data_IF_795680945351
#
_entry.id   IF_795680945351
#
_cell.length_a   1.000
_cell.length_b   1.000
_cell.length_c   1.000
_cell.angle_alpha   90.00
_cell.angle_beta   90.00
_cell.angle_gamma   90.00
#
_symmetry.space_group_name_H-M   'P 1'
#
loop_
_entity.id
_entity.type
_entity.pdbx_description
1 polymer ?
#
# COMPACT_ATOMS: atom_id res chain seq x y z
N UNK A 1 -7.17 22.47 15.18
CA UNK A 1 -6.85 20.99 14.08
C UNK A 1 -6.05 20.24 14.95
N UNK A 2 -5.47 19.24 14.93
CA UNK A 2 -4.25 18.68 15.04
C UNK A 2 -3.41 18.55 13.95
N UNK A 3 -2.06 18.95 14.36
CA UNK A 3 -1.28 18.85 13.36
C UNK A 3 -1.10 17.68 12.68
N UNK A 4 -0.83 17.43 11.43
CA UNK A 4 -0.59 16.26 10.54
C UNK A 4 0.08 15.72 11.23
N UNK A 5 1.60 15.91 11.53
CA UNK A 5 2.83 15.34 12.29
C UNK A 5 1.99 14.48 13.16
N UNK A 6 1.37 15.22 14.39
CA UNK A 6 0.89 14.33 15.79
C UNK A 6 0.02 12.85 15.56
N UNK A 7 -1.10 13.29 13.77
CA UNK A 7 -1.14 12.11 13.45
C UNK A 7 -0.58 10.73 13.00
N UNK A 8 0.34 11.43 12.49
CA UNK A 8 1.41 10.41 11.95
C UNK A 8 2.01 8.86 13.32
N UNK A 9 2.50 10.19 14.14
CA UNK A 9 3.16 9.91 15.19
C UNK A 9 2.61 8.50 15.84
N UNK A 10 1.31 8.96 16.14
CA UNK A 10 -0.20 8.14 16.99
C UNK A 10 -0.54 7.03 15.95
N UNK A 11 -0.10 7.04 14.53
CA UNK A 11 -0.68 5.48 13.78
C UNK A 11 0.55 4.86 13.86
N UNK A 12 1.92 5.52 13.61
CA UNK A 12 3.17 4.87 13.49
C UNK A 12 3.50 3.97 15.13
N UNK A 13 3.24 4.70 16.25
CA UNK A 13 3.58 4.31 17.53
C UNK A 13 2.71 2.79 17.83
N UNK A 14 1.12 3.09 17.14
CA UNK A 14 0.31 2.15 17.47
C UNK A 14 0.38 1.09 16.49
N UNK A 15 0.73 1.20 15.48
CA UNK A 15 1.42 -0.13 14.88
C UNK A 15 2.56 -0.73 15.76
N UNK A 16 3.31 -0.24 15.23
CA UNK A 16 4.50 -0.93 16.29
C UNK A 16 4.24 -1.59 17.78
N UNK A 17 3.11 -0.64 18.76
CA UNK A 17 3.18 -1.47 20.10
C UNK A 17 2.16 -2.45 19.18
N UNK A 18 0.87 -2.57 18.84
CA UNK A 18 0.18 -3.83 18.66
C UNK A 18 1.03 -4.69 17.48
N UNK A 19 2.09 -4.54 17.19
CA UNK A 19 2.71 -5.87 16.28
C UNK A 19 1.96 -5.77 14.94
N UNK A 20 1.24 -4.42 14.66
CA UNK A 20 0.94 -5.12 13.39
C UNK A 20 1.94 -4.03 12.24
N UNK A 21 3.02 -3.55 12.63
CA UNK A 21 3.87 -3.17 11.50
C UNK A 21 4.44 -4.16 10.91
N UNK A 22 5.02 -4.34 9.64
CA UNK A 22 5.53 -5.65 9.42
C UNK A 22 7.18 -5.06 8.71
N UNK A 23 7.69 -5.76 7.93
CA UNK A 23 9.28 -5.26 7.94
C UNK A 23 9.49 -4.60 6.25
N UNK A 24 9.31 -3.39 6.14
CA UNK A 24 11.05 -2.87 7.05
C UNK A 24 10.24 -2.21 8.62
N UNK A 25 10.96 -2.38 9.44
CA UNK A 25 10.84 -1.78 10.88
C UNK A 25 11.82 -0.84 11.27
N UNK A 26 11.95 0.21 12.25
CA UNK A 26 10.94 0.77 12.38
C UNK A 26 9.77 1.69 11.46
N UNK A 27 8.74 1.96 11.75
CA UNK A 27 7.80 2.64 10.32
C UNK A 27 8.19 4.10 10.35
N UNK A 28 8.25 4.70 11.78
CA UNK A 28 8.52 6.29 12.22
C UNK A 28 9.39 7.21 11.18
N UNK A 29 8.88 7.98 10.51
CA UNK A 29 9.33 8.68 9.10
C UNK A 29 9.25 7.95 7.79
N UNK A 30 8.40 7.11 7.45
CA UNK A 30 8.62 6.16 6.60
C UNK A 30 7.06 5.57 5.95
N UNK A 31 6.51 5.51 5.01
CA UNK A 31 5.53 4.97 4.57
C UNK A 31 5.49 3.17 5.55
N UNK A 32 4.77 3.24 6.07
CA UNK A 32 4.47 2.06 6.79
C UNK A 32 4.03 0.95 6.27
N UNK A 33 4.60 -0.44 6.39
CA UNK A 33 4.25 -1.72 5.85
C UNK A 33 3.63 -2.03 7.10
N UNK A 34 2.58 -3.02 6.97
CA UNK A 34 1.72 -3.46 7.77
C UNK A 34 0.69 -4.72 7.26
N UNK A 35 0.83 -5.11 8.26
CA UNK A 35 0.01 -6.90 8.55
C UNK A 35 -0.90 -6.60 7.92
N UNK A 36 -1.55 -7.63 6.68
CA UNK A 36 -2.67 -7.07 5.77
C UNK A 36 -2.58 -6.19 4.53
N UNK A 37 -1.36 -6.38 3.91
CA UNK A 37 -0.89 -4.90 2.78
C UNK A 37 -1.31 -5.79 1.50
N UNK A 38 -0.57 -7.21 1.55
CA UNK A 38 -1.05 -7.90 0.62
C UNK A 38 -2.34 -7.64 -0.02
N UNK A 39 -3.63 -8.12 1.13
CA UNK A 39 -4.73 -8.46 1.18
C UNK A 39 -5.07 -7.18 0.77
N UNK A 40 -4.79 -6.20 1.17
CA UNK A 40 -5.66 -4.59 0.83
C UNK A 40 -4.77 -3.85 -0.92
N UNK A 41 -3.78 -4.64 -0.94
CA UNK A 41 -3.70 -4.32 -2.57
C UNK A 41 -4.29 -5.67 -3.56
N UNK A 42 -4.51 -6.28 -3.14
CA UNK A 42 -5.57 -7.63 -3.65
C UNK A 42 -6.86 -6.82 -4.16
N UNK A 43 -7.72 -6.46 -3.49
CA UNK A 43 -9.06 -5.77 -3.15
C UNK A 43 -8.69 -4.55 -4.35
N UNK A 44 -7.77 -3.94 -4.51
CA UNK A 44 -7.67 -2.98 -6.12
C UNK A 44 -8.01 -3.10 -7.24
N UNK A 45 -8.27 -5.18 -7.52
CA UNK A 45 -8.69 -5.07 -8.61
C UNK A 45 -10.22 -5.21 -8.75
N UNK A 46 -11.17 -4.93 -7.53
CA UNK A 46 -12.27 -5.29 -7.97
C UNK A 46 -12.76 -3.54 -7.87
N UNK A 47 -11.91 -2.61 -8.25
CA UNK A 47 -12.51 -1.38 -8.32
C UNK A 47 -12.83 -1.31 -10.14
N UNK A 48 -14.23 -1.08 -10.39
CA UNK A 48 -14.27 -0.66 -11.86
C UNK A 48 -13.24 0.51 -11.86
N UNK A 49 -12.95 1.38 -11.29
CA UNK A 49 -12.11 2.67 -11.66
C UNK A 49 -10.03 2.37 -12.14
N UNK A 50 -10.05 1.17 -11.15
CA UNK A 50 -8.60 0.81 -11.73
C UNK A 50 -8.75 -0.44 -13.17
N UNK A 51 -9.46 -1.51 -13.12
CA UNK A 51 -9.65 -2.11 -14.09
C UNK A 51 -10.15 -1.15 -15.89
N UNK A 52 -10.87 -0.40 -15.71
CA UNK A 52 -10.90 0.52 -16.63
C UNK A 52 -9.80 1.78 -17.06
N UNK A 53 -8.76 2.14 -15.96
CA UNK A 53 -7.36 2.75 -16.25
C UNK A 53 -6.33 2.78 -17.45
N UNK A 54 -6.29 3.43 -17.85
CA UNK A 54 -5.38 3.24 -19.31
C UNK A 54 -3.46 3.35 -18.91
N UNK A 55 -3.79 4.08 -17.72
CA UNK A 55 -2.38 4.54 -16.81
C UNK A 55 -2.35 4.06 -15.43
N UNK A 56 -1.55 3.64 -14.96
CA UNK A 56 -1.87 3.30 -13.33
C UNK A 56 -0.30 4.03 -13.01
N UNK A 57 -0.03 5.06 -12.31
CA UNK A 57 1.30 5.25 -10.98
C UNK A 57 1.13 4.69 -9.62
N UNK A 58 1.95 4.11 -9.61
CA UNK A 58 2.40 3.27 -8.42
C UNK A 58 3.74 3.68 -7.28
N UNK A 59 3.78 4.05 -6.27
CA UNK A 59 4.84 4.17 -5.78
C UNK A 59 5.66 3.12 -5.11
N UNK A 60 7.16 3.35 -4.83
CA UNK A 60 8.34 1.96 -4.87
C UNK A 60 7.83 1.53 -3.32
N UNK A 61 6.74 2.10 -2.41
CA UNK A 61 6.95 1.73 -1.19
C UNK A 61 6.73 0.34 -1.10
N UNK A 62 7.24 -0.64 0.41
CA UNK A 62 6.97 -1.76 0.57
C UNK A 62 5.43 -2.22 0.45
N UNK A 63 4.43 -1.43 1.08
CA UNK A 63 3.26 -1.75 1.46
C UNK A 63 2.71 -1.80 -0.19
N UNK A 64 3.03 -1.27 -1.22
CA UNK A 64 2.67 -1.34 -2.51
C UNK A 64 3.03 -1.85 -3.42
N UNK A 65 3.50 -2.51 -3.12
CA UNK A 65 3.90 -4.08 -4.05
C UNK A 65 3.06 -5.13 -4.62
N UNK A 66 1.99 -5.86 -3.71
CA UNK A 66 0.97 -5.89 -4.29
C UNK A 66 0.16 -4.99 -5.89
N UNK A 67 0.01 -3.65 -5.30
CA UNK A 67 -0.50 -2.83 -6.10
C UNK A 67 0.18 -2.96 -7.65
N UNK A 68 1.97 -2.93 -7.39
CA UNK A 68 2.25 -2.75 -8.84
C UNK A 68 2.58 -4.09 -9.52
N UNK A 69 2.21 -5.18 -8.82
CA UNK A 69 2.36 -6.53 -9.45
C UNK A 69 0.75 -6.44 -10.05
N UNK A 70 -0.17 -5.81 -9.17
CA UNK A 70 -1.62 -5.87 -9.75
C UNK A 70 -1.67 -4.93 -11.12
N UNK A 71 -1.01 -4.00 -11.14
CA UNK A 71 -1.18 -2.97 -12.24
C UNK A 71 -0.43 -3.70 -13.49
N UNK A 72 0.55 -4.22 -13.48
CA UNK A 72 1.41 -5.64 -14.40
C UNK A 72 0.77 -6.26 -14.99
N UNK A 73 -0.24 -7.11 -14.27
CA UNK A 73 -0.94 -8.32 -14.73
C UNK A 73 -2.10 -7.73 -15.20
N UNK A 74 -2.94 -6.33 -15.17
CA UNK A 74 -4.07 -6.05 -16.07
C UNK A 74 -3.30 -5.36 -17.27
N UNK A 75 -2.23 -4.38 -17.20
CA UNK A 75 -1.56 -3.59 -18.25
C UNK A 75 -0.59 -4.70 -19.16
N UNK A 76 -0.44 -5.50 -18.58
CA UNK A 76 0.20 -6.60 -20.09
C UNK A 76 -1.05 -6.61 -20.96
N UNK A 77 -0.48 -6.65 -21.92
CA UNK A 77 -1.21 -7.62 -23.44
C UNK A 77 -1.15 -8.69 -23.24
N UNK A 78 -2.24 -9.44 -23.09
CA UNK A 78 -2.48 -10.72 -23.09
C UNK A 78 -2.29 -11.23 -24.49
N UNK A 79 -0.29 -11.52 -24.93
CA UNK A 79 -0.32 -12.24 -26.25
C UNK A 79 -0.83 -13.23 -26.51
N UNK A 80 -1.37 -13.72 -27.79
CA UNK A 80 -1.66 -15.18 -28.15
C UNK A 80 -0.22 -15.64 -28.11
#
# INVERSE_FOLDING_TARGET
>A
AQPKGDVREKVWDYLEASGLADFPRPVHRRIPNFKGSHQACCSIRELDVFNRACEIKVDPDKPLEGVRLAALQVTAPLHP
#
